data_IF_646555872482
#
_entry.id   IF_646555872482
#
_cell.length_a   1.000
_cell.length_b   1.000
_cell.length_c   1.000
_cell.angle_alpha   90.00
_cell.angle_beta   90.00
_cell.angle_gamma   90.00
#
_symmetry.space_group_name_H-M   'P 1'
#
loop_
_entity.id
_entity.type
_entity.pdbx_description
1 polymer ?
#
# COMPACT_ATOMS: atom_id res chain seq x y z
N UNK A 1 45.18 -62.57 15.45
CA UNK A 1 45.57 -62.89 14.42
C UNK A 1 46.04 -61.70 13.32
N UNK A 2 47.28 -62.07 13.25
CA UNK A 2 47.75 -60.96 12.19
C UNK A 2 47.60 -59.35 11.32
N UNK A 3 47.98 -57.92 11.78
CA UNK A 3 48.79 -57.77 10.95
C UNK A 3 49.34 -57.30 9.76
N UNK A 4 49.17 -56.07 9.05
CA UNK A 4 49.98 -55.25 7.87
C UNK A 4 49.24 -54.83 7.54
N UNK A 5 49.53 -53.12 8.06
CA UNK A 5 50.22 -52.09 7.37
C UNK A 5 50.49 -52.18 5.57
N UNK A 6 49.79 -50.82 4.49
CA UNK A 6 50.28 -50.41 4.41
C UNK A 6 50.63 -49.18 4.36
N UNK A 7 51.41 -48.44 4.36
CA UNK A 7 51.58 -46.63 4.22
C UNK A 7 51.97 -46.46 2.59
N UNK A 8 51.03 -45.72 1.78
CA UNK A 8 51.88 -44.67 0.96
C UNK A 8 51.75 -43.60 1.27
N UNK A 9 52.71 -42.76 1.52
CA UNK A 9 52.39 -40.96 0.77
C UNK A 9 52.93 -40.75 0.26
N UNK A 10 52.22 -39.52 -0.50
CA UNK A 10 53.13 -38.06 -1.65
C UNK A 10 51.92 -37.23 -1.31
N UNK A 11 51.93 -35.84 -0.25
CA UNK A 11 52.72 -34.44 -0.57
C UNK A 11 52.35 -34.54 -1.75
N UNK A 12 51.33 -33.34 -1.56
CA UNK A 12 51.35 -32.39 -3.00
C UNK A 12 50.01 -30.91 -2.35
N UNK A 13 51.49 -30.16 -1.30
CA UNK A 13 51.36 -28.93 -1.44
C UNK A 13 50.81 -28.11 -2.45
N UNK A 14 49.52 -27.44 -2.86
CA UNK A 14 49.77 -26.22 -3.29
C UNK A 14 48.45 -25.06 -2.85
N UNK A 15 48.37 -24.39 -1.64
CA UNK A 15 47.81 -23.08 -1.24
C UNK A 15 46.83 -22.82 -1.93
N UNK A 16 45.64 -22.88 -2.01
CA UNK A 16 44.71 -21.59 -2.06
C UNK A 16 43.79 -20.79 -0.94
N UNK A 17 44.82 -19.97 -0.63
CA UNK A 17 44.00 -18.82 0.16
C UNK A 17 42.83 -18.25 -0.88
N UNK A 18 41.62 -18.81 -0.24
CA UNK A 18 40.74 -17.99 -0.70
C UNK A 18 39.25 -17.97 0.46
N UNK A 19 39.78 -16.84 1.38
CA UNK A 19 38.79 -15.78 1.83
C UNK A 19 37.43 -16.62 1.99
N UNK A 20 37.54 -16.80 3.33
CA UNK A 20 35.79 -17.07 4.19
C UNK A 20 35.37 -15.32 4.14
N UNK A 21 34.20 -15.05 2.67
CA UNK A 21 34.00 -14.09 2.77
C UNK A 21 32.33 -14.35 3.73
N UNK A 22 32.70 -13.82 5.03
CA UNK A 22 31.40 -13.44 5.50
C UNK A 22 30.51 -13.08 5.50
N UNK A 23 29.70 -13.41 4.06
CA UNK A 23 28.55 -13.01 3.53
C UNK A 23 27.49 -12.34 4.86
N UNK A 24 27.95 -10.71 4.98
CA UNK A 24 26.94 -10.37 6.05
C UNK A 24 25.78 -10.39 5.15
N UNK A 25 24.65 -11.28 5.47
CA UNK A 25 23.79 -11.25 4.11
C UNK A 25 22.91 -9.52 5.04
N UNK A 26 22.51 -8.75 4.41
CA UNK A 26 22.11 -7.63 4.54
C UNK A 26 20.86 -7.43 5.51
N UNK A 27 20.90 -7.33 6.88
CA UNK A 27 19.17 -7.62 8.11
C UNK A 27 18.88 -6.56 6.89
N UNK A 28 17.46 -7.02 6.75
CA UNK A 28 16.65 -6.45 5.52
C UNK A 28 16.18 -5.76 6.61
N UNK A 29 15.97 -4.36 7.02
CA UNK A 29 15.12 -4.06 8.03
C UNK A 29 13.66 -4.04 7.36
N UNK A 30 12.98 -5.15 7.22
CA UNK A 30 12.19 -5.25 6.98
C UNK A 30 10.89 -3.99 7.72
N UNK A 31 10.61 -2.92 7.39
CA UNK A 31 9.63 -1.44 7.73
C UNK A 31 8.66 -2.44 8.69
N UNK A 32 8.53 -2.55 9.67
CA UNK A 32 8.14 -2.84 10.67
C UNK A 32 6.93 -2.00 11.08
N UNK A 33 6.65 -0.50 10.36
CA UNK A 33 5.37 -0.32 9.99
C UNK A 33 4.52 -1.04 9.10
N UNK A 34 4.62 -2.02 8.22
CA UNK A 34 3.92 -2.69 7.56
C UNK A 34 2.90 -3.97 7.96
N UNK A 35 3.70 -4.18 9.68
CA UNK A 35 2.87 -5.70 9.99
C UNK A 35 1.32 -4.82 10.80
N UNK A 36 1.68 -3.74 10.92
CA UNK A 36 0.01 -3.39 12.55
C UNK A 36 -0.54 -3.22 11.41
N UNK A 37 -0.44 -2.07 10.56
CA UNK A 37 -1.21 -1.41 9.25
C UNK A 37 -1.87 -2.83 8.05
N UNK A 38 -1.16 -3.88 8.28
CA UNK A 38 -1.50 -5.13 7.46
C UNK A 38 -2.54 -5.64 8.30
N UNK A 39 -2.13 -5.73 9.75
CA UNK A 39 -2.91 -6.94 11.17
C UNK A 39 -4.35 -5.98 10.84
N UNK A 40 -4.39 -4.71 10.87
CA UNK A 40 -5.63 -3.77 11.09
C UNK A 40 -6.42 -4.21 9.99
N UNK A 41 -5.85 -4.55 8.35
CA UNK A 41 -6.73 -4.85 7.45
C UNK A 41 -7.36 -6.37 7.37
N UNK A 42 -6.41 -7.28 8.38
CA UNK A 42 -6.94 -8.56 7.66
C UNK A 42 -7.50 -9.29 8.64
N UNK A 43 -7.97 -7.96 9.87
CA UNK A 43 -8.63 -9.09 11.13
C UNK A 43 -10.47 -8.83 10.94
N UNK A 44 -10.54 -7.62 10.01
CA UNK A 44 -11.93 -6.97 9.59
C UNK A 44 -12.12 -6.96 7.89
N UNK A 45 -13.25 -6.43 7.42
CA UNK A 45 -13.09 -5.63 6.39
C UNK A 45 -13.61 -3.77 7.08
N UNK A 46 -12.69 -2.91 6.43
CA UNK A 46 -12.67 -1.55 6.57
C UNK A 46 -13.14 -1.10 5.02
N UNK A 47 -13.74 0.04 5.56
CA UNK A 47 -14.32 1.17 4.42
C UNK A 47 -12.99 1.86 4.47
N UNK A 48 -13.09 2.56 3.06
CA UNK A 48 -11.44 3.27 2.18
C UNK A 48 -12.31 3.87 0.86
N UNK A 49 -11.32 3.87 0.46
CA UNK A 49 -11.82 5.14 -0.35
C UNK A 49 -10.49 5.10 -1.77
N UNK A 50 -10.73 4.92 -3.07
CA UNK A 50 -9.80 4.39 -3.54
C UNK A 50 -9.19 5.95 -3.97
N UNK A 51 -8.02 5.91 -3.93
CA UNK A 51 -7.37 7.05 -4.53
C UNK A 51 -6.80 6.90 -5.99
N UNK A 52 -6.26 5.73 -6.63
CA UNK A 52 -5.72 5.43 -7.49
C UNK A 52 -6.87 4.56 -8.30
N UNK A 53 -7.02 4.91 -9.32
CA UNK A 53 -7.73 3.50 -10.42
C UNK A 53 -7.06 1.98 -10.49
N UNK A 54 -8.01 1.22 -9.98
CA UNK A 54 -8.01 -0.53 -9.46
C UNK A 54 -8.36 -1.01 -10.23
N UNK A 55 -8.28 -2.08 -10.60
CA UNK A 55 -9.08 -3.36 -11.43
C UNK A 55 -9.62 -4.19 -10.22
N UNK A 56 -11.01 -4.63 -10.03
CA UNK A 56 -11.32 -5.78 -9.32
C UNK A 56 -11.92 -7.12 -10.12
N UNK A 57 -11.05 -8.02 -9.86
CA UNK A 57 -11.73 -9.60 -10.07
C UNK A 57 -12.81 -10.20 -9.60
N UNK A 58 -13.48 -10.92 -10.27
CA UNK A 58 -14.40 -12.04 -9.67
C UNK A 58 -13.23 -13.12 -9.51
N UNK A 59 -13.72 -13.86 -8.99
CA UNK A 59 -13.04 -15.30 -7.97
C UNK A 59 -14.26 -16.55 -8.21
N UNK A 60 -13.19 -17.14 -9.19
CA UNK A 60 -13.97 -18.47 -9.78
C UNK A 60 -13.53 -19.44 -8.36
N UNK A 61 -13.41 -20.01 -7.41
CA UNK A 61 -12.39 -20.76 -6.78
C UNK A 61 -12.60 -22.44 -7.21
N UNK A 62 -11.89 -23.14 -7.62
CA UNK A 62 -11.43 -24.22 -8.10
C UNK A 62 -10.50 -24.96 -7.05
N UNK A 63 -10.65 -26.48 -7.17
CA UNK A 63 -10.06 -27.49 -6.38
C UNK A 63 -9.11 -28.26 -7.39
N UNK A 64 -7.62 -28.42 -7.10
CA UNK A 64 -6.72 -27.35 -5.89
C UNK A 64 -7.09 -26.11 -5.94
N UNK A 65 -6.92 -25.47 -4.60
CA UNK A 65 -7.07 -23.83 -4.89
C UNK A 65 -6.04 -23.37 -5.58
N UNK A 66 -5.05 -23.66 -5.89
CA UNK A 66 -4.62 -23.21 -6.81
C UNK A 66 -4.93 -22.77 -8.08
N UNK A 67 -5.71 -23.45 -8.64
CA UNK A 67 -6.26 -23.37 -10.15
C UNK A 67 -7.70 -22.13 -10.18
N UNK A 68 -7.46 -21.87 -8.86
CA UNK A 68 -8.39 -20.50 -9.20
C UNK A 68 -8.07 -19.82 -10.15
N UNK A 69 -9.33 -19.57 -10.66
CA UNK A 69 -9.23 -18.31 -11.66
C UNK A 69 -9.98 -16.86 -11.35
N UNK A 70 -9.53 -16.13 -11.91
CA UNK A 70 -9.16 -14.52 -11.46
C UNK A 70 -9.95 -14.20 -12.93
N UNK A 71 -11.39 -13.55 -13.11
CA UNK A 71 -11.61 -12.55 -14.46
C UNK A 71 -12.29 -11.23 -14.16
N UNK A 72 -11.76 -10.44 -14.74
CA UNK A 72 -11.45 -9.12 -14.31
C UNK A 72 -13.02 -8.59 -14.75
N UNK A 73 -13.49 -8.03 -13.66
CA UNK A 73 -15.23 -7.57 -13.40
C UNK A 73 -15.35 -6.10 -13.76
N UNK A 74 -14.60 -5.25 -12.80
CA UNK A 74 -15.13 -3.73 -12.86
C UNK A 74 -13.69 -3.11 -12.53
N UNK A 75 -13.47 -1.71 -12.96
CA UNK A 75 -12.49 -0.99 -12.07
C UNK A 75 -13.66 0.46 -10.91
N UNK A 76 -12.63 0.39 -10.00
CA UNK A 76 -12.63 1.27 -8.85
C UNK A 76 -11.79 2.65 -9.76
N UNK A 77 -12.36 3.53 -9.53
CA UNK A 77 -12.24 4.94 -9.62
C UNK A 77 -11.98 5.99 -8.48
N UNK A 78 -10.95 6.96 -8.76
CA UNK A 78 -11.25 8.04 -7.40
C UNK A 78 -12.02 8.14 -6.91
N UNK A 79 -12.24 8.08 -5.72
CA UNK A 79 -13.70 8.20 -5.00
C UNK A 79 -14.75 7.49 -4.73
N UNK A 80 -13.85 6.35 -5.27
CA UNK A 80 -15.04 5.10 -5.07
C UNK A 80 -14.94 4.70 -3.54
N UNK A 81 -15.83 4.65 -2.73
CA UNK A 81 -15.92 3.80 -1.35
C UNK A 81 -15.99 2.26 -1.00
N UNK A 82 -15.12 1.54 -1.69
CA UNK A 82 -15.26 0.20 -1.02
C UNK A 82 -15.22 -0.10 0.28
N UNK A 83 -15.61 -1.43 0.72
CA UNK A 83 -15.01 -2.14 1.70
C UNK A 83 -14.15 -3.16 1.16
N UNK A 84 -13.25 -3.16 2.28
CA UNK A 84 -12.28 -4.10 1.85
C UNK A 84 -11.26 -4.92 3.15
N UNK A 85 -10.72 -6.17 2.70
CA UNK A 85 -10.40 -6.69 3.52
C UNK A 85 -9.06 -7.39 2.99
N UNK A 86 -7.69 -6.99 3.88
CA UNK A 86 -6.26 -8.01 3.25
C UNK A 86 -6.39 -9.32 3.85
N UNK A 87 -5.70 -9.94 2.36
CA UNK A 87 -5.84 -11.45 2.89
C UNK A 87 -4.82 -12.23 2.80
N UNK A 88 -3.81 -11.75 2.49
CA UNK A 88 -2.16 -12.09 2.66
C UNK A 88 -1.81 -13.25 1.53
N UNK A 89 -2.81 -14.10 0.84
CA UNK A 89 -2.60 -15.08 0.21
C UNK A 89 -2.66 -14.52 -1.19
N UNK A 90 -3.18 -15.56 -2.21
CA UNK A 90 -3.33 -15.75 -3.57
C UNK A 90 -3.83 -14.45 -4.23
N UNK A 91 -4.53 -13.70 -3.45
CA UNK A 91 -4.94 -12.39 -4.07
C UNK A 91 -5.15 -11.26 -2.62
N UNK A 92 -4.47 -10.17 -2.89
CA UNK A 92 -4.15 -9.11 -1.77
C UNK A 92 -5.47 -8.74 -0.95
N UNK A 93 -6.06 -7.61 -1.56
CA UNK A 93 -7.19 -7.09 -0.95
C UNK A 93 -8.88 -8.31 -1.60
N UNK A 94 -10.00 -8.58 -0.24
CA UNK A 94 -10.95 -8.85 -1.07
C UNK A 94 -11.77 -7.91 -1.07
N UNK A 95 -12.83 -7.81 -2.17
CA UNK A 95 -13.72 -6.29 -2.58
C UNK A 95 -14.97 -7.03 -1.94
N UNK A 96 -16.19 -5.85 -0.99
CA UNK A 96 -17.32 -6.48 -0.43
C UNK A 96 -16.78 -7.58 0.58
N UNK A 97 -18.22 -7.80 1.40
CA UNK A 97 -18.89 -8.60 2.38
C UNK A 97 -18.41 -9.77 1.40
N UNK A 98 -18.55 -10.31 0.65
CA UNK A 98 -19.29 -11.54 -0.43
C UNK A 98 -18.07 -12.40 -0.43
N UNK A 99 -16.90 -12.30 -0.30
CA UNK A 99 -15.46 -12.52 -0.72
C UNK A 99 -15.61 -13.31 -2.03
N UNK A 100 -16.68 -12.19 -2.71
CA UNK A 100 -16.45 -13.07 -4.66
C UNK A 100 -15.75 -12.48 -5.46
N UNK A 101 -15.03 -10.91 -4.86
CA UNK A 101 -14.52 -10.01 -5.38
C UNK A 101 -13.03 -9.51 -4.76
N UNK A 102 -11.80 -9.56 -5.16
CA UNK A 102 -10.61 -9.34 -5.28
C UNK A 102 -9.54 -8.32 -6.03
N UNK A 103 -9.14 -7.36 -5.43
CA UNK A 103 -7.16 -7.04 -5.82
C UNK A 103 -6.01 -8.13 -5.90
N UNK A 104 -5.63 -7.77 -6.85
CA UNK A 104 -4.67 -9.04 -6.66
C UNK A 104 -3.28 -7.70 -6.98
N UNK A 105 -3.49 -6.67 -6.21
CA UNK A 105 -2.01 -5.82 -5.55
C UNK A 105 -2.19 -5.79 -4.28
N UNK A 106 -1.33 -6.22 -3.99
CA UNK A 106 -0.88 -6.07 -2.26
C UNK A 106 -0.05 -5.17 -1.86
N UNK A 107 -0.90 -4.18 -2.05
CA UNK A 107 -0.58 -2.56 -1.27
C UNK A 107 -1.47 -1.58 -1.28
N UNK A 108 -1.10 -0.44 -0.01
CA UNK A 108 -1.98 0.57 0.39
C UNK A 108 -2.12 1.43 -0.97
N UNK A 109 -0.86 1.38 -1.76
CA UNK A 109 -1.06 2.81 -2.69
C UNK A 109 -2.19 3.10 -3.37
N UNK A 110 -3.23 2.28 -3.40
CA UNK A 110 -4.27 2.61 -4.30
C UNK A 110 -5.47 2.84 -3.86
N UNK A 111 -5.33 3.21 -2.22
CA UNK A 111 -6.35 3.68 -1.04
C UNK A 111 -6.15 3.74 0.22
N UNK A 112 -6.83 5.06 0.72
CA UNK A 112 -6.83 5.58 1.70
C UNK A 112 -8.12 4.97 2.88
N UNK A 113 -7.55 4.49 4.13
CA UNK A 113 -8.80 4.32 5.40
C UNK A 113 -9.05 5.23 5.64
N UNK A 114 -10.54 5.00 6.15
CA UNK A 114 -11.68 5.46 6.58
C UNK A 114 -10.87 6.45 7.73
N UNK A 115 -11.41 7.75 8.03
CA UNK A 115 -11.19 8.40 9.13
C UNK A 115 -12.28 9.45 9.10
N UNK A 116 -12.60 9.60 10.54
CA UNK A 116 -13.91 10.47 10.78
C UNK A 116 -13.20 11.69 10.36
N UNK A 117 -12.21 12.76 10.29
CA UNK A 117 -11.69 13.46 10.21
C UNK A 117 -10.01 13.38 9.23
N UNK A 118 -10.08 14.25 8.23
CA UNK A 118 -8.71 13.81 7.84
C UNK A 118 -7.96 15.21 7.60
N UNK A 119 -7.07 15.63 7.90
CA UNK A 119 -5.78 16.83 8.08
C UNK A 119 -5.61 17.33 7.05
N UNK A 120 -5.44 17.96 5.72
CA UNK A 120 -4.59 17.99 4.59
C UNK A 120 -3.70 19.09 4.58
N UNK A 121 -2.85 19.17 4.17
CA UNK A 121 -2.00 20.37 3.93
C UNK A 121 -2.55 21.67 2.65
N UNK A 122 -2.46 22.79 3.32
CA UNK A 122 -2.83 23.79 2.62
C UNK A 122 -2.09 23.87 0.89
N UNK A 123 -0.63 23.61 1.04
CA UNK A 123 0.48 24.00 0.47
C UNK A 123 -0.30 22.60 -0.55
N UNK A 124 -0.73 21.30 -0.28
CA UNK A 124 -1.28 19.88 -1.67
C UNK A 124 -2.10 20.82 -1.95
N UNK A 125 -2.96 21.38 -1.89
CA UNK A 125 -4.36 22.32 -2.49
C UNK A 125 -4.20 23.06 -2.86
N UNK A 126 -3.16 24.70 -2.43
CA UNK A 126 -3.20 25.62 -3.81
C UNK A 126 -2.35 25.97 -4.07
N UNK A 127 -1.11 24.93 -4.19
CA UNK A 127 -0.09 24.47 -4.29
C UNK A 127 1.19 25.16 -4.83
N UNK A 128 1.37 26.17 -3.00
CA UNK A 128 2.73 26.78 -2.55
C UNK A 128 3.01 26.02 -1.34
N UNK A 129 4.27 25.54 -2.00
CA UNK A 129 5.13 25.41 -0.92
C UNK A 129 5.99 26.78 -0.58
N UNK A 130 4.88 27.22 -0.01
CA UNK A 130 5.31 28.93 1.18
C UNK A 130 5.62 27.85 2.38
N UNK A 131 5.82 28.72 3.53
CA UNK A 131 6.82 27.98 4.79
C UNK A 131 5.51 28.31 5.88
N UNK A 132 4.59 28.70 5.76
CA UNK A 132 3.27 28.76 6.66
C UNK A 132 2.55 28.00 6.37
N UNK A 133 2.26 26.36 6.86
CA UNK A 133 1.81 25.32 6.44
C UNK A 133 0.94 25.04 7.83
N UNK A 134 -0.46 25.63 7.23
CA UNK A 134 -2.14 25.14 7.76
C UNK A 134 -2.58 24.18 7.37
N UNK A 135 -3.26 23.09 8.05
CA UNK A 135 -3.74 22.33 7.30
C UNK A 135 -5.19 22.74 7.51
N UNK A 136 -6.07 22.11 6.68
CA UNK A 136 -7.67 22.11 6.94
C UNK A 136 -8.27 20.52 6.93
N UNK A 137 -9.04 20.92 8.43
CA UNK A 137 -9.72 19.49 8.53
C UNK A 137 -10.94 19.00 7.96
N UNK A 138 -10.42 18.41 7.04
CA UNK A 138 -11.84 17.98 5.95
C UNK A 138 -12.64 16.25 6.89
N UNK A 139 -14.34 16.49 7.18
CA UNK A 139 -14.89 15.48 6.87
C UNK A 139 -14.53 14.17 6.14
N UNK A 140 -14.91 12.91 6.73
CA UNK A 140 -14.38 12.24 5.43
C UNK A 140 -15.45 12.11 3.94
N UNK A 141 -16.67 12.56 3.99
CA UNK A 141 -17.54 12.84 3.05
C UNK A 141 -16.93 14.26 2.27
N UNK A 142 -16.12 15.22 3.03
CA UNK A 142 -15.36 15.76 2.05
C UNK A 142 -14.48 16.18 1.44
N UNK A 143 -13.42 14.48 2.12
CA UNK A 143 -12.25 14.24 1.86
C UNK A 143 -12.67 13.39 0.62
N UNK A 144 -13.57 12.41 0.65
CA UNK A 144 -14.37 11.59 -0.63
C UNK A 144 -14.73 12.56 -1.56
N UNK A 145 -15.30 13.32 -1.33
CA UNK A 145 -15.06 15.00 -3.02
C UNK A 145 -14.32 15.02 -3.14
N UNK A 146 -12.98 15.87 -2.67
CA UNK A 146 -11.79 15.80 -3.21
C UNK A 146 -10.99 15.02 -3.90
N UNK A 147 -11.05 13.70 -3.55
CA UNK A 147 -10.50 12.68 -4.44
C UNK A 147 -11.22 12.33 -5.63
N UNK A 148 -12.82 12.41 -5.47
CA UNK A 148 -13.74 12.23 -6.55
C UNK A 148 -13.35 13.50 -7.42
N UNK A 149 -13.03 15.19 -7.18
CA UNK A 149 -12.65 15.78 -8.04
C UNK A 149 -11.22 15.71 -8.58
N UNK A 150 -10.69 14.50 -8.14
CA UNK A 150 -9.18 14.85 -8.79
C UNK A 150 -7.88 15.40 -7.62
N UNK A 151 -8.32 15.69 -6.82
CA UNK A 151 -7.61 16.30 -6.03
C UNK A 151 -7.10 15.28 -4.71
N UNK A 152 -6.13 14.60 -4.76
CA UNK A 152 -5.75 13.44 -4.03
C UNK A 152 -4.11 13.95 -4.05
N UNK A 153 -3.44 13.42 -2.77
CA UNK A 153 -2.27 13.58 -2.03
C UNK A 153 -0.91 13.90 -3.22
N UNK A 154 -0.77 15.26 -4.27
CA UNK A 154 -0.41 15.73 -4.89
C UNK A 154 -0.42 17.35 -4.72
N UNK A 155 0.61 17.99 -4.93
CA UNK A 155 0.63 19.48 -5.64
C UNK A 155 -0.23 19.65 -6.52
N UNK A 156 -1.42 20.67 -6.44
CA UNK A 156 -2.05 21.01 -7.48
C UNK A 156 -2.07 21.81 -8.17
N UNK A 157 -1.96 22.20 -9.62
CA UNK A 157 -1.82 23.69 -9.79
C UNK A 157 -2.53 25.03 -9.30
N UNK A 158 -1.97 25.61 -9.13
CA UNK A 158 -2.53 27.20 -8.62
C UNK A 158 -3.92 27.07 -9.30
N UNK A 159 -4.33 26.94 -11.38
CA UNK A 159 -5.80 27.03 -11.58
C UNK A 159 -6.73 26.08 -10.89
N UNK A 160 -6.28 24.97 -10.61
CA UNK A 160 -7.13 24.20 -9.99
C UNK A 160 -7.64 24.71 -8.92
N UNK A 161 -6.58 25.31 -7.70
CA UNK A 161 -6.82 25.93 -6.83
C UNK A 161 -7.98 27.01 -6.64
N UNK A 162 -7.53 27.79 -7.50
CA UNK A 162 -9.04 29.14 -8.08
C UNK A 162 -9.98 28.65 -8.53
N UNK A 163 -10.47 27.59 -9.49
CA UNK A 163 -11.37 27.23 -10.49
C UNK A 163 -12.54 26.28 -9.20
N UNK A 164 -11.62 25.74 -8.42
CA UNK A 164 -12.65 24.58 -8.03
C UNK A 164 -11.86 24.39 -6.34
N UNK A 165 -10.73 24.23 -6.07
CA UNK A 165 -10.61 23.63 -4.45
C UNK A 165 -11.04 24.84 -3.67
N UNK A 166 -10.61 26.50 -4.05
CA UNK A 166 -10.85 27.48 -3.04
C UNK A 166 -12.42 27.61 -2.89
N UNK A 167 -13.40 27.50 -4.05
CA UNK A 167 -14.70 27.12 -3.67
C UNK A 167 -15.30 26.34 -2.89
N UNK A 168 -15.09 25.04 -2.91
CA UNK A 168 -15.14 23.93 -2.12
C UNK A 168 -15.11 24.43 -0.69
N UNK A 169 -13.68 24.73 -0.41
CA UNK A 169 -13.45 25.15 1.33
C UNK A 169 -13.98 26.37 1.29
N UNK A 170 -14.53 27.71 0.43
CA UNK A 170 -15.18 28.33 1.09
C UNK A 170 -16.56 28.29 1.48
N UNK A 171 -17.37 27.06 0.64
CA UNK A 171 -18.39 26.40 1.30
C UNK A 171 -18.31 25.67 2.14
N UNK A 172 -17.57 24.92 2.66
CA UNK A 172 -17.48 23.69 3.65
C UNK A 172 -16.96 24.60 4.90
N UNK A 173 -15.97 25.81 4.59
CA UNK A 173 -15.50 26.59 6.19
C UNK A 173 -14.93 25.22 7.17
N UNK A 174 -13.84 24.68 6.64
CA UNK A 174 -13.30 23.74 7.59
C UNK A 174 -12.33 24.20 8.63
N UNK A 175 -12.49 23.38 9.89
CA UNK A 175 -11.24 23.91 10.73
C UNK A 175 -10.08 24.19 10.23
N UNK A 176 -8.89 25.07 10.53
CA UNK A 176 -7.92 24.90 10.51
C UNK A 176 -6.87 25.03 11.45
N UNK A 177 -5.53 24.23 11.42
CA UNK A 177 -4.41 24.42 12.24
C UNK A 177 -3.33 25.08 11.63
N UNK A 178 -2.74 25.86 12.43
CA UNK A 178 -1.31 26.23 12.09
C UNK A 178 -0.13 25.49 12.63
N UNK A 179 0.52 25.24 11.81
CA UNK A 179 1.21 23.74 12.45
C UNK A 179 2.64 24.72 12.13
#
# INVERSE_FOLDING_TARGET
>A
MNKIIKKLALVGACSMLMSSVVATVPSQTVDAVSSKTFSKYSKKFNRVIVTDPIWVYKIYPRYPMYKTKYVKAYKLKPGDTPIVRHRGVDWGWTVGKSYRYCILKDSFSWFDGYSKYKWVDQGLLDGSMKDEHFAYKFTWKQYCQLIKAGIYTTVHPKKLWNSKIKKMIERWKPETDNS
#
